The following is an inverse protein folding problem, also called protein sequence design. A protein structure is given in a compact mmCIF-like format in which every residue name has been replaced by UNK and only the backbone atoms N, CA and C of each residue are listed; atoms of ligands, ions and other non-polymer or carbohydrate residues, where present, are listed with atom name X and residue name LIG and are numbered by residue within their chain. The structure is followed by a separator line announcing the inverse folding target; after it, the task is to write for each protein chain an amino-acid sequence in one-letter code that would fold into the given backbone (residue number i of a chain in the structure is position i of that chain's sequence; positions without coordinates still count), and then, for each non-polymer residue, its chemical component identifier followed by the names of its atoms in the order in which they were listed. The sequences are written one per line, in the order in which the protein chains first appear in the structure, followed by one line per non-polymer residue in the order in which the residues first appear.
data_IF_461511672203
#
_entry.id   IF_461511672203
#
_cell.length_a   1.000
_cell.length_b   1.000
_cell.length_c   1.000
_cell.angle_alpha   90.00
_cell.angle_beta   90.00
_cell.angle_gamma   90.00
#
_symmetry.space_group_name_H-M   'P 1'
#
loop_
_entity.id
_entity.type
_entity.pdbx_description
1 polymer ?
#
# COMPACT_ATOMS: atom_id res chain seq x y z
N UNK A 1 13.71 -5.93 -20.22
CA UNK A 1 14.68 -6.91 -19.75
C UNK A 1 13.43 -8.14 -20.06
N UNK A 2 14.45 -9.54 -20.18
CA UNK A 2 14.48 -10.55 -20.33
C UNK A 2 13.14 -11.37 -19.15
N UNK A 3 13.46 -10.60 -18.14
CA UNK A 3 12.52 -10.87 -16.84
C UNK A 3 11.70 -10.52 -17.06
N UNK A 4 11.35 -9.31 -17.52
CA UNK A 4 9.89 -8.59 -18.05
C UNK A 4 8.87 -9.36 -18.72
N UNK A 5 9.43 -9.92 -19.75
CA UNK A 5 8.69 -11.24 -20.82
C UNK A 5 8.87 -12.19 -19.86
N UNK A 6 9.20 -12.80 -19.45
CA UNK A 6 9.18 -13.75 -18.19
C UNK A 6 8.06 -13.79 -17.08
N UNK A 7 8.45 -12.56 -16.49
CA UNK A 7 6.97 -12.42 -15.37
C UNK A 7 5.61 -12.22 -16.20
N UNK A 8 5.95 -11.31 -17.26
CA UNK A 8 4.63 -10.97 -18.06
C UNK A 8 3.94 -12.16 -18.79
N UNK A 9 4.67 -13.45 -19.25
CA UNK A 9 4.24 -14.88 -19.55
C UNK A 9 3.62 -15.96 -18.51
N UNK A 10 4.18 -15.69 -16.81
CA UNK A 10 4.26 -16.47 -16.23
C UNK A 10 2.34 -15.76 -15.64
N UNK A 11 2.31 -14.32 -15.39
CA UNK A 11 1.18 -13.73 -15.47
C UNK A 11 0.18 -13.69 -16.01
N UNK A 12 0.58 -13.81 -17.06
CA UNK A 12 -0.70 -14.03 -18.27
C UNK A 12 -0.82 -15.76 -19.03
N UNK A 13 -0.43 -16.43 -17.73
CA UNK A 13 -1.08 -18.02 -17.57
C UNK A 13 -2.66 -18.00 -17.51
N UNK A 14 -3.17 -18.89 -18.23
CA UNK A 14 -4.42 -19.22 -17.69
C UNK A 14 -4.71 -20.12 -15.89
N UNK A 15 -3.61 -20.73 -16.19
CA UNK A 15 -3.54 -21.04 -14.25
C UNK A 15 -2.46 -19.99 -13.39
N UNK A 16 -2.36 -19.47 -13.57
CA UNK A 16 -1.65 -18.16 -13.32
C UNK A 16 -2.03 -17.69 -11.65
N UNK A 17 -3.43 -17.54 -11.18
CA UNK A 17 -4.01 -17.56 -9.62
C UNK A 17 -3.63 -18.48 -9.19
N UNK A 18 -3.44 -19.95 -9.12
CA UNK A 18 -3.53 -21.17 -8.99
C UNK A 18 -2.15 -21.14 -8.42
N UNK A 19 -1.24 -20.83 -9.32
CA UNK A 19 0.31 -21.06 -9.46
C UNK A 19 1.05 -19.66 -8.43
N UNK A 20 0.46 -18.76 -7.92
CA UNK A 20 1.04 -17.20 -7.26
C UNK A 20 2.43 -17.89 -6.59
N UNK A 21 2.55 -19.12 -6.47
CA UNK A 21 3.85 -19.30 -5.35
C UNK A 21 4.52 -19.13 -6.63
N UNK A 22 4.80 -20.28 -7.49
CA UNK A 22 5.55 -20.22 -8.33
C UNK A 22 5.73 -19.12 -9.35
N UNK A 23 4.99 -17.89 -9.48
CA UNK A 23 5.25 -16.71 -10.46
C UNK A 23 5.96 -15.91 -8.96
N UNK A 24 5.84 -15.81 -7.52
CA UNK A 24 6.26 -15.18 -6.76
C UNK A 24 8.07 -15.70 -6.81
N UNK A 25 8.10 -17.00 -6.44
CA UNK A 25 9.61 -17.77 -7.06
C UNK A 25 10.58 -17.17 -8.53
N UNK A 26 9.96 -17.17 -9.69
CA UNK A 26 10.19 -16.41 -10.67
C UNK A 26 10.62 -14.70 -10.39
N UNK A 27 9.98 -14.46 -9.69
CA UNK A 27 10.13 -12.91 -9.03
C UNK A 27 11.56 -12.63 -8.37
N UNK A 28 11.45 -14.00 -6.97
CA UNK A 28 12.65 -13.85 -6.53
C UNK A 28 13.91 -13.95 -7.00
N UNK A 29 14.17 -15.06 -8.13
CA UNK A 29 15.12 -15.22 -9.01
C UNK A 29 15.56 -13.80 -9.79
N UNK A 30 14.82 -13.46 -10.28
CA UNK A 30 14.52 -12.46 -10.94
C UNK A 30 15.31 -10.94 -9.97
N UNK A 31 14.69 -10.65 -8.92
CA UNK A 31 15.04 -9.80 -8.38
C UNK A 31 16.63 -10.26 -7.68
N UNK A 32 16.95 -11.62 -7.55
CA UNK A 32 18.52 -11.81 -7.18
C UNK A 32 19.33 -11.65 -8.28
N UNK A 33 18.65 -11.93 -9.31
CA UNK A 33 19.73 -10.98 -10.29
C UNK A 33 19.73 -9.46 -10.51
N UNK A 34 18.89 -9.32 -10.97
CA UNK A 34 18.49 -7.52 -11.26
C UNK A 34 19.33 -6.88 -10.03
N UNK A 35 19.24 -7.21 -8.82
CA UNK A 35 19.84 -6.38 -7.41
C UNK A 35 18.68 -5.49 -7.36
N UNK A 36 19.27 -3.72 -7.29
CA UNK A 36 18.55 -3.01 -7.37
C UNK A 36 17.82 -2.49 -8.26
N UNK A 37 17.58 -3.30 -9.86
CA UNK A 37 17.07 -2.80 -10.97
C UNK A 37 15.32 -3.38 -10.82
N UNK A 38 15.17 -3.99 -9.77
CA UNK A 38 14.15 -5.01 -10.08
C UNK A 38 12.79 -3.88 -10.04
N UNK A 39 12.62 -3.03 -9.46
CA UNK A 39 11.35 -1.84 -9.05
C UNK A 39 10.28 -1.96 -9.98
N UNK A 40 10.54 -1.99 -12.06
CA UNK A 40 9.27 -1.96 -12.21
C UNK A 40 8.89 -3.54 -12.07
N UNK A 41 9.67 -4.27 -12.33
CA UNK A 41 9.09 -6.00 -12.15
C UNK A 41 8.38 -5.84 -11.18
N UNK A 42 8.97 -5.27 -10.09
CA UNK A 42 8.00 -5.31 -8.56
C UNK A 42 6.32 -4.56 -8.97
N UNK A 43 6.55 -3.66 -9.39
CA UNK A 43 5.49 -2.52 -10.15
C UNK A 43 4.46 -3.50 -11.13
N UNK A 44 4.63 -4.00 -12.03
CA UNK A 44 3.81 -5.07 -12.97
C UNK A 44 3.08 -6.24 -11.63
N UNK A 45 4.05 -7.05 -11.15
CA UNK A 45 3.69 -8.26 -9.93
C UNK A 45 2.72 -7.09 -8.93
N UNK A 46 2.66 -6.22 -8.69
CA UNK A 46 2.30 -5.85 -7.55
C UNK A 46 0.32 -5.70 -8.11
N UNK A 47 0.47 -4.89 -9.01
CA UNK A 47 -0.86 -4.62 -10.35
C UNK A 47 -0.84 -5.73 -10.76
N UNK A 48 -0.54 -6.88 -10.77
CA UNK A 48 -1.31 -8.37 -11.13
C UNK A 48 -1.93 -8.60 -9.93
N UNK A 49 -0.82 -8.80 -8.76
CA UNK A 49 -1.38 -9.17 -7.60
C UNK A 49 -2.88 -8.53 -6.90
N UNK A 50 -2.78 -7.36 -7.38
CA UNK A 50 -3.78 -6.69 -6.56
C UNK A 50 -5.45 -6.94 -7.35
N UNK A 51 -4.45 -6.96 -9.18
CA UNK A 51 -6.58 -7.12 -10.18
C UNK A 51 -6.83 -8.36 -10.04
N UNK A 52 -5.90 -9.76 -9.60
CA UNK A 52 -6.53 -10.94 -9.83
C UNK A 52 -6.19 -11.58 -7.74
N UNK A 53 -5.79 -11.25 -6.69
CA UNK A 53 -5.87 -11.89 -5.95
C UNK A 53 -6.87 -10.62 -4.93
N UNK A 54 -7.28 -11.56 -3.88
CA UNK A 54 -8.39 -11.46 -2.89
C UNK A 54 -7.43 -10.72 -2.43
N UNK A 55 -8.21 -9.63 -1.56
CA UNK A 55 -7.37 -9.23 -0.34
C UNK A 55 -6.72 -9.84 0.96
N UNK A 56 -6.97 -10.90 0.89
CA UNK A 56 -6.91 -12.03 2.18
C UNK A 56 -5.65 -12.30 1.67
N UNK A 57 -5.65 -13.02 0.48
CA UNK A 57 -3.84 -13.73 -0.11
C UNK A 57 -3.10 -12.06 -0.17
N UNK A 58 -3.55 -10.97 -0.83
CA UNK A 58 -2.64 -9.88 -0.86
C UNK A 58 -1.99 -9.62 0.38
N UNK A 59 -2.47 -9.83 1.37
CA UNK A 59 -2.16 -9.52 2.90
C UNK A 59 -0.79 -10.73 3.11
N UNK A 60 -1.06 -11.41 2.19
CA UNK A 60 0.44 -12.62 2.66
C UNK A 60 1.29 -12.48 1.86
N UNK A 61 1.29 -12.20 0.65
CA UNK A 61 1.91 -12.45 -0.27
C UNK A 61 2.71 -10.77 -0.33
N UNK A 62 2.04 -9.49 -0.24
CA UNK A 62 2.73 -8.13 0.10
C UNK A 62 3.98 -7.89 0.41
N UNK A 63 4.19 -8.94 2.13
CA UNK A 63 5.33 -8.90 2.53
C UNK A 63 6.06 -9.33 2.01
N UNK A 64 6.32 -10.19 1.25
CA UNK A 64 7.45 -11.15 0.29
C UNK A 64 7.46 -10.66 -0.79
N UNK A 65 6.80 -9.27 -1.22
CA UNK A 65 7.44 -8.79 -2.80
C UNK A 65 8.09 -7.20 -2.17
N UNK A 66 7.90 -6.98 -0.90
CA UNK A 66 8.58 -6.18 -0.37
C UNK A 66 9.71 -6.25 0.31
N UNK A 67 10.04 -7.18 0.43
CA UNK A 67 11.64 -7.93 1.10
C UNK A 67 12.84 -6.75 0.22
N UNK A 68 12.69 -6.97 -0.89
CA UNK A 68 13.82 -6.91 -1.54
C UNK A 68 13.98 -5.50 -2.10
N UNK A 69 14.77 -4.75 -1.77
CA UNK A 69 15.05 -3.17 -2.03
C UNK A 69 15.44 -2.95 -3.32
N UNK A 70 15.15 -1.70 -4.19
CA UNK A 70 14.40 -1.12 -3.76
C UNK A 70 12.54 -1.23 -4.33
N UNK A 71 11.85 -0.67 -3.32
CA UNK A 71 10.28 -1.08 -3.39
C UNK A 71 9.84 0.53 -4.22
N UNK A 72 9.52 0.49 -5.12
CA UNK A 72 8.58 1.74 -5.94
C UNK A 72 7.43 2.12 -4.98
N UNK A 73 7.28 3.49 -4.68
CA UNK A 73 5.97 3.94 -4.00
C UNK A 73 4.51 3.50 -4.55
N UNK A 74 4.64 3.27 -5.59
CA UNK A 74 3.90 3.13 -6.47
C UNK A 74 3.26 1.39 -6.11
N UNK A 75 4.16 0.43 -5.69
CA UNK A 75 3.99 -0.75 -5.02
C UNK A 75 3.45 -0.52 -3.58
N UNK A 76 3.60 0.44 -3.03
CA UNK A 76 2.42 0.70 -1.55
C UNK A 76 1.54 0.94 -2.04
N UNK A 77 1.21 1.93 -3.07
CA UNK A 77 -0.06 2.86 -3.08
C UNK A 77 -1.16 1.83 -3.57
N UNK A 78 -0.41 0.54 -4.23
CA UNK A 78 -1.24 -0.39 -5.04
C UNK A 78 -2.10 -1.20 -3.56
N UNK A 79 -1.01 -1.64 -2.91
CA UNK A 79 -1.15 -2.65 -1.45
C UNK A 79 -2.38 -1.75 -0.92
N UNK A 80 -1.74 -0.84 -0.67
CA UNK A 80 -2.83 0.21 0.40
C UNK A 80 -4.31 0.49 0.06
N UNK A 81 -4.19 0.41 -1.46
CA UNK A 81 -5.55 0.77 -1.67
C UNK A 81 -6.44 -0.15 -1.73
N UNK A 82 -5.74 -1.28 -2.45
CA UNK A 82 -6.55 -2.72 -2.47
C UNK A 82 -7.07 -3.57 -1.13
N UNK A 83 -5.97 -3.13 0.13
CA UNK A 83 -6.78 -3.41 1.29
C UNK A 83 -7.22 -2.20 2.18
N UNK A 84 -7.28 -0.87 1.94
CA UNK A 84 -8.38 -0.15 2.53
C UNK A 84 -9.95 -0.57 1.81
N UNK A 85 -9.77 -0.77 0.48
CA UNK A 85 -11.36 -0.98 -0.21
C UNK A 85 -11.97 -2.43 0.52
N UNK A 86 -11.55 -3.43 0.59
CA UNK A 86 -11.56 -4.57 1.69
C UNK A 86 -12.12 -4.14 2.50
N UNK A 87 -11.74 -2.82 3.79
CA UNK A 87 -12.03 -2.68 4.59
C UNK A 87 -13.03 -2.12 4.78
N UNK A 88 -13.47 -0.78 3.54
CA UNK A 88 -14.64 0.48 3.70
C UNK A 88 -15.77 -0.97 3.08
N UNK A 89 -16.02 -2.25 3.17
CA UNK A 89 -16.81 -3.07 3.03
C UNK A 89 -16.84 -2.95 4.03
N UNK A 90 -16.20 -3.23 5.07
CA UNK A 90 -16.68 -3.71 6.41
C UNK A 90 -16.95 -2.40 7.90
N UNK A 91 -16.68 -1.50 7.02
CA UNK A 91 -17.16 -0.17 8.04
C UNK A 91 -18.50 0.35 7.32
N UNK A 92 -19.06 -0.27 6.43
CA UNK A 92 -20.38 -0.18 6.82
C UNK A 92 -21.64 -1.29 7.15
N UNK A 93 -21.51 -0.69 8.44
CA UNK A 93 -22.65 -1.18 9.39
C UNK A 93 -22.69 -1.29 10.86
N UNK A 94 -21.04 -1.50 11.39
CA UNK A 94 -21.10 -1.52 12.50
C UNK A 94 -20.32 -0.81 13.54
N UNK A 95 -21.18 0.34 14.42
CA UNK A 95 -21.25 0.95 14.99
C UNK A 95 -20.46 0.54 16.34
N UNK A 96 -19.07 -0.06 16.01
CA UNK A 96 -18.40 -0.44 17.00
C UNK A 96 -16.57 -0.73 17.06
N UNK A 97 -15.75 -0.23 17.34
CA UNK A 97 -14.29 -0.45 17.12
C UNK A 97 -13.67 -0.84 16.28
N UNK A 98 -14.31 -0.37 14.88
CA UNK A 98 -13.19 -0.75 13.74
C UNK A 98 -11.68 -0.23 13.92
N UNK A 99 -10.75 -0.91 13.96
CA UNK A 99 -9.22 -0.61 13.64
C UNK A 99 -8.60 -0.72 12.84
N UNK A 100 -7.96 0.03 11.95
CA UNK A 100 -6.80 -0.08 11.02
C UNK A 100 -6.35 -1.70 11.60
N UNK A 101 -6.27 -2.70 10.17
CA UNK A 101 -5.78 -3.82 10.54
C UNK A 101 -4.11 -3.88 10.56
N UNK A 102 -3.32 -4.60 11.70
CA UNK A 102 -1.92 -4.35 11.37
C UNK A 102 -1.61 -4.90 10.10
N UNK A 103 -1.72 -5.31 8.86
CA UNK A 103 -1.17 -5.11 8.02
C UNK A 103 -1.13 -3.77 7.43
N UNK A 104 -2.05 -3.59 7.33
CA UNK A 104 -2.22 -2.19 6.95
C UNK A 104 -1.49 -0.94 7.41
N UNK A 105 -1.52 -1.20 8.63
CA UNK A 105 -0.61 -0.15 9.51
C UNK A 105 0.66 -0.39 9.53
N UNK A 106 1.60 -1.82 8.73
CA UNK A 106 2.56 -2.00 8.99
C UNK A 106 3.19 -1.13 7.38
N UNK A 107 2.29 -1.60 6.54
CA UNK A 107 2.32 -0.82 4.86
C UNK A 107 2.26 0.35 4.99
N UNK A 108 1.35 1.31 5.50
CA UNK A 108 1.60 2.76 5.97
C UNK A 108 3.03 3.49 6.60
N UNK A 109 3.34 2.43 7.77
CA UNK A 109 4.82 2.77 8.10
C UNK A 109 5.73 2.48 7.29
N UNK A 110 6.27 1.83 6.32
CA UNK A 110 6.87 1.04 5.47
C UNK A 110 6.87 2.03 4.13
N UNK A 111 6.21 2.85 4.22
CA UNK A 111 5.92 3.26 2.99
C UNK A 111 6.18 4.53 3.52
N UNK A 112 5.70 5.15 4.67
CA UNK A 112 6.59 6.66 5.18
C UNK A 112 7.85 6.70 5.62
N UNK A 113 8.52 5.53 5.94
CA UNK A 113 9.25 5.57 6.03
C UNK A 113 10.74 5.81 5.28
N UNK A 114 10.22 5.14 4.23
CA UNK A 114 10.92 5.19 2.68
C UNK A 114 10.52 6.51 2.08
N UNK A 115 9.43 7.26 1.82
CA UNK A 115 8.97 7.95 0.36
C UNK A 115 8.03 9.16 1.71
N UNK A 116 8.39 9.29 3.21
CA UNK A 116 7.24 9.82 3.98
C UNK A 116 7.78 11.72 3.70
N UNK A 117 9.15 12.16 3.35
CA UNK A 117 9.07 13.19 2.91
C UNK A 117 8.25 14.11 1.62
N UNK A 118 8.01 13.43 0.59
CA UNK A 118 7.20 13.47 -0.33
C UNK A 118 5.67 12.72 -1.00
N UNK A 119 5.57 12.00 0.23
CA UNK A 119 4.36 11.30 0.13
C UNK A 119 2.94 11.88 0.35
N UNK A 120 2.64 12.87 -0.12
CA UNK A 120 1.36 13.44 0.89
C UNK A 120 0.09 12.42 0.56
N UNK A 121 -0.56 11.88 -0.66
CA UNK A 121 -1.60 10.57 -0.52
C UNK A 121 -0.89 9.80 0.47
N UNK A 122 -0.02 9.08 0.57
CA UNK A 122 0.01 7.96 1.45
C UNK A 122 -0.18 8.31 2.97
N UNK A 123 0.72 9.85 3.63
CA UNK A 123 -0.12 10.58 4.64
C UNK A 123 -1.70 10.56 4.58
N UNK A 124 -2.19 11.25 4.21
CA UNK A 124 -3.88 11.42 3.69
C UNK A 124 -3.95 10.32 4.06
N UNK A 125 -4.19 9.05 3.45
CA UNK A 125 -4.79 7.60 3.71
C UNK A 125 -4.26 7.18 4.89
N UNK A 126 -3.36 6.82 5.35
CA UNK A 126 -3.22 6.61 6.31
C UNK A 126 -3.88 7.10 7.59
N UNK A 127 -3.89 8.78 7.87
CA UNK A 127 -5.05 9.10 8.65
C UNK A 127 -6.03 9.30 8.59
N UNK A 128 -6.70 9.36 7.51
CA UNK A 128 -8.16 8.91 6.58
C UNK A 128 -8.67 7.62 7.13
N UNK A 129 -7.88 6.60 7.20
CA UNK A 129 -7.98 5.16 7.37
C UNK A 129 -8.60 5.03 9.20
N UNK A 130 -7.56 6.16 10.23
CA UNK A 130 -8.17 6.45 11.76
C UNK A 130 -9.33 7.32 11.69
N UNK A 131 -9.40 8.11 11.11
CA UNK A 131 -10.87 8.72 11.14
C UNK A 131 -11.94 7.98 10.68
N UNK A 132 -11.65 7.04 9.44
CA UNK A 132 -13.23 6.32 9.74
C UNK A 132 -13.27 4.67 10.69
N UNK A 133 -12.19 4.75 11.32
CA UNK A 133 -12.11 3.77 12.34
C UNK A 133 -12.32 4.50 14.03
N UNK A 134 -13.24 5.73 13.96
CA UNK A 134 -13.23 6.54 14.95
C UNK A 134 -11.98 6.69 16.07
N UNK A 135 -10.66 7.17 15.42
CA UNK A 135 -9.68 6.66 16.35
C UNK A 135 -8.79 8.31 15.63
N UNK A 136 -9.69 9.48 16.25
CA UNK A 136 -9.99 10.45 16.55
C UNK A 136 -7.59 10.88 16.75
N UNK A 137 -7.54 10.77 17.97
CA UNK A 137 -6.38 10.30 18.57
C UNK A 137 -5.12 9.66 17.61
N UNK A 138 -5.30 8.90 16.91
CA UNK A 138 -4.07 8.29 16.67
C UNK A 138 -4.12 9.07 14.73
N UNK A 139 -5.53 9.45 14.20
CA UNK A 139 -5.42 10.75 13.18
C UNK A 139 -4.67 12.17 13.26
N UNK A 140 -4.81 12.56 14.74
CA UNK A 140 -4.17 13.79 14.98
C UNK A 140 -2.64 13.47 14.70
N UNK A 141 -2.14 12.42 15.90
CA UNK A 141 -0.96 12.28 15.51
C UNK A 141 -0.16 11.59 14.27
N UNK A 142 -0.69 11.36 13.50
CA UNK A 142 -0.38 11.05 12.02
C UNK A 142 -0.18 12.15 11.30
N UNK A 143 -1.26 13.13 11.88
CA UNK A 143 -1.16 14.50 11.01
C UNK A 143 0.12 15.24 11.35
N UNK A 144 0.16 15.58 12.74
CA UNK A 144 1.31 15.82 13.85
C UNK A 144 2.92 15.83 13.05
N UNK A 145 2.64 14.09 12.69
CA UNK A 145 3.93 13.68 12.17
C UNK A 145 4.19 13.81 10.53
N UNK A 146 3.18 13.59 10.18
CA UNK A 146 3.52 14.32 8.81
C UNK A 146 3.76 15.67 8.74
N UNK A 147 3.13 17.03 9.27
CA UNK A 147 3.50 18.02 9.37
C UNK A 147 5.60 17.68 9.61
N UNK A 148 6.28 17.18 10.53
CA UNK A 148 7.88 17.09 10.50
C UNK A 148 7.50 16.59 10.08
N UNK A 149 7.54 15.43 8.83
CA UNK A 149 8.17 14.96 8.11
C UNK A 149 8.01 15.12 6.65
N UNK A 150 7.15 15.78 6.57
CA UNK A 150 7.17 16.06 4.52
C UNK A 150 7.75 17.62 4.48
N UNK A 151 8.13 18.02 3.03
CA UNK A 151 8.83 19.01 2.87
C UNK A 151 8.25 20.15 3.14
N UNK A 152 8.26 21.38 3.54
CA UNK A 152 7.89 22.53 3.56
C UNK A 152 6.79 22.53 2.36
N UNK A 153 6.96 22.38 1.11
CA UNK A 153 6.22 23.25 0.40
C UNK A 153 5.06 22.01 -0.06
N UNK A 154 4.57 21.00 0.44
CA UNK A 154 3.58 20.27 0.76
C UNK A 154 2.33 20.24 1.89
N UNK A 155 3.22 21.16 2.45
CA UNK A 155 2.57 21.32 4.29
C UNK A 155 0.73 21.88 3.54
N UNK A 156 0.82 23.07 3.23
CA UNK A 156 -0.40 23.22 2.56
C UNK A 156 -1.22 22.62 2.23
N UNK A 157 -1.02 21.95 0.72
CA UNK A 157 -1.86 21.06 0.33
C UNK A 157 -2.24 19.83 1.44
N UNK A 158 -1.29 19.31 2.16
CA UNK A 158 -2.06 18.25 2.87
C UNK A 158 -2.52 18.79 3.91
N UNK A 159 -2.63 20.08 4.65
CA UNK A 159 -3.58 20.67 5.78
C UNK A 159 -4.78 20.83 5.27
N UNK A 160 -4.82 20.91 4.02
CA UNK A 160 -6.41 21.03 2.91
C UNK A 160 -6.98 20.17 3.08
N UNK A 161 -6.19 19.10 2.22
CA UNK A 161 -6.97 17.99 2.10
C UNK A 161 -7.28 16.82 3.50
N UNK A 162 -5.96 17.52 4.33
CA UNK A 162 -7.12 16.34 5.47
C UNK A 162 -8.03 17.08 6.31
N UNK A 163 -7.99 18.46 6.78
CA UNK A 163 -9.19 19.22 6.91
C UNK A 163 -10.65 19.12 6.59
N UNK A 164 -10.84 18.37 4.84
CA UNK A 164 -11.82 18.21 4.45
C UNK A 164 -12.09 16.62 4.61
N UNK A 165 -10.93 15.88 4.90
CA UNK A 165 -11.50 14.69 5.43
C UNK A 165 -11.77 14.65 6.57
N UNK A 166 -11.24 15.18 7.80
CA UNK A 166 -12.24 15.34 8.93
C UNK A 166 -13.29 15.92 8.97
N UNK A 167 -13.83 16.67 7.86
CA UNK A 167 -15.10 17.24 8.21
C UNK A 167 -15.91 16.16 7.14
N UNK A 168 -15.88 15.24 6.41
CA UNK A 168 -16.77 14.15 5.49
C UNK A 168 -17.12 12.89 7.01
N UNK A 169 -15.68 12.32 8.00
CA UNK A 169 -15.52 11.60 8.30
C UNK A 169 -16.09 11.86 9.97
N UNK A 170 -16.55 13.19 10.17
CA UNK A 170 -17.16 13.83 11.64
C UNK A 170 -18.55 13.74 11.12
N UNK A 171 -19.46 13.55 10.48
CA UNK A 171 -20.64 13.68 10.02
C UNK A 171 -21.37 12.37 10.27
#
# INVERSE_FOLDING_TARGET
SVWRIWMESALAADDAVDKVDAILDVWRQAATELKHSCGELKVVLAEWICAHLESSRVRKVSGLVLQSPPTPLKVYELFIEKLMDAQTSKFVGTKGAARVPIELNRLFEQAISEYGRNAVDVWLWYATCHLRCADFTMAAAIYDRALKMLRQDLHGDFTARYQEAVQVEAV
#
